data_IF_777479531583
#
_entry.id   IF_777479531583
#
_cell.length_a   1.000
_cell.length_b   1.000
_cell.length_c   1.000
_cell.angle_alpha   90.00
_cell.angle_beta   90.00
_cell.angle_gamma   90.00
#
_symmetry.space_group_name_H-M   'P 1'
#
loop_
_entity.id
_entity.type
_entity.pdbx_description
1 polymer ?
#
# COMPACT_ATOMS: atom_id res chain seq x y z
N UNK A 1 14.96 1.79 -34.33
CA UNK A 1 15.02 0.86 -32.84
C UNK A 1 13.90 2.56 -31.97
N UNK A 2 12.63 2.53 -32.06
CA UNK A 2 11.99 3.58 -31.17
C UNK A 2 12.56 3.42 -29.98
N UNK A 3 13.05 4.34 -29.27
CA UNK A 3 13.02 5.05 -27.74
C UNK A 3 11.19 4.89 -27.59
N UNK A 4 11.20 3.86 -26.80
CA UNK A 4 9.50 3.98 -25.96
C UNK A 4 9.68 5.15 -24.76
N UNK A 5 9.27 6.19 -24.58
CA UNK A 5 9.24 6.89 -23.40
C UNK A 5 8.78 6.53 -22.07
N UNK A 6 9.64 6.14 -21.15
CA UNK A 6 9.08 5.61 -19.73
C UNK A 6 7.65 6.93 -19.26
N UNK A 7 6.84 6.68 -19.75
CA UNK A 7 5.88 7.95 -19.17
C UNK A 7 5.92 7.57 -17.37
N UNK A 8 5.80 8.56 -16.77
CA UNK A 8 5.98 8.92 -15.42
C UNK A 8 4.34 8.44 -15.00
N UNK A 9 4.06 7.15 -14.55
CA UNK A 9 2.98 6.26 -14.32
C UNK A 9 2.91 5.94 -12.61
N UNK A 10 4.13 6.24 -12.17
CA UNK A 10 4.06 5.75 -10.97
C UNK A 10 3.84 7.07 -9.67
N UNK A 11 3.52 7.58 -9.11
CA UNK A 11 2.98 8.27 -8.25
C UNK A 11 3.71 8.03 -7.03
N UNK A 12 4.83 8.87 -6.07
CA UNK A 12 5.15 8.10 -4.96
C UNK A 12 4.18 9.34 -4.06
N UNK A 13 4.45 8.20 -2.84
CA UNK A 13 3.27 8.78 -2.01
C UNK A 13 4.92 9.58 -0.97
N UNK A 14 4.53 10.93 -1.24
CA UNK A 14 5.63 11.82 -0.27
C UNK A 14 4.83 12.43 0.37
N UNK A 15 5.13 12.16 1.86
CA UNK A 15 6.38 12.49 2.75
C UNK A 15 6.38 14.06 3.58
N UNK A 16 6.10 13.80 4.93
CA UNK A 16 7.61 14.54 5.27
C UNK A 16 7.69 13.11 6.78
N UNK A 17 7.82 11.80 6.92
CA UNK A 17 8.48 12.17 8.22
C UNK A 17 9.57 10.43 8.33
N UNK A 18 9.77 10.02 7.02
CA UNK A 18 9.74 8.64 6.79
C UNK A 18 11.79 9.07 6.86
N UNK A 19 12.18 8.78 8.21
CA UNK A 19 13.67 8.04 8.12
C UNK A 19 13.92 6.93 8.11
N UNK A 20 15.23 6.73 7.07
CA UNK A 20 15.27 4.91 6.80
C UNK A 20 14.38 4.13 6.51
N UNK A 21 14.37 3.79 4.85
CA UNK A 21 13.88 3.16 3.90
C UNK A 21 12.80 3.02 4.29
N UNK A 22 11.94 3.48 3.41
CA UNK A 22 10.36 2.58 3.59
C UNK A 22 10.16 2.46 1.74
N UNK A 23 9.76 1.29 1.43
CA UNK A 23 9.57 0.70 0.52
C UNK A 23 8.09 1.44 -0.48
N UNK A 24 8.68 2.72 -1.30
CA UNK A 24 7.40 3.51 -1.92
C UNK A 24 6.52 2.16 -2.29
N UNK A 25 5.41 1.51 -2.60
CA UNK A 25 4.36 1.00 -3.20
C UNK A 25 3.58 1.90 -4.30
N UNK A 26 3.93 1.96 -5.56
CA UNK A 26 4.01 2.24 -6.65
C UNK A 26 2.14 1.67 -7.15
N UNK A 27 1.53 2.74 -7.75
CA UNK A 27 0.64 1.72 -8.36
C UNK A 27 -0.49 3.36 -9.19
N UNK A 28 0.02 2.81 -10.94
CA UNK A 28 -0.64 3.33 -11.94
C UNK A 28 -1.51 4.36 -11.68
N UNK A 29 -1.73 5.62 -12.05
CA UNK A 29 -2.58 6.35 -11.54
C UNK A 29 -3.81 6.68 -12.11
N UNK A 30 -4.10 5.70 -13.57
CA UNK A 30 -4.74 5.92 -14.78
C UNK A 30 -5.69 4.42 -14.70
N UNK A 31 -5.17 3.83 -13.66
CA UNK A 31 -5.61 2.69 -13.65
C UNK A 31 -7.23 2.92 -13.28
N UNK A 32 -8.26 1.61 -13.92
CA UNK A 32 -9.73 1.73 -13.68
C UNK A 32 -9.76 1.60 -12.13
N UNK A 33 -10.38 1.93 -11.24
CA UNK A 33 -11.30 1.95 -10.12
C UNK A 33 -11.36 0.90 -9.80
N UNK A 34 -12.06 0.16 -10.17
CA UNK A 34 -11.96 -1.47 -9.53
C UNK A 34 -10.77 -1.92 -9.66
N UNK A 35 -9.55 -1.90 -10.54
CA UNK A 35 -8.44 -2.56 -10.29
C UNK A 35 -7.49 -1.79 -9.12
N UNK A 36 -7.76 -0.59 -8.77
CA UNK A 36 -7.60 0.38 -7.79
C UNK A 36 -8.00 -0.52 -6.54
N UNK A 37 -9.59 -0.71 -6.56
CA UNK A 37 -9.79 -0.76 -5.02
C UNK A 37 -9.81 -2.67 -4.98
N UNK A 38 -9.23 -3.22 -6.10
CA UNK A 38 -9.04 -4.75 -5.78
C UNK A 38 -7.19 -4.79 -5.44
N UNK A 39 -6.78 -3.93 -5.77
CA UNK A 39 -5.20 -3.47 -4.98
C UNK A 39 -5.87 -3.07 -3.93
N UNK A 40 -6.25 -2.43 -3.22
CA UNK A 40 -6.45 -2.09 -1.65
C UNK A 40 -7.06 -3.10 -1.37
N UNK A 41 -7.50 -4.03 -1.82
CA UNK A 41 -8.34 -5.32 -0.93
C UNK A 41 -7.02 -6.53 -0.79
N UNK A 42 -6.24 -6.00 -1.65
CA UNK A 42 -5.23 -7.02 -1.81
C UNK A 42 -4.14 -7.06 -0.89
N UNK A 43 -4.08 -5.45 -0.44
CA UNK A 43 -3.30 -4.97 0.71
C UNK A 43 -3.53 -5.30 1.74
N UNK A 44 -4.86 -4.96 2.16
CA UNK A 44 -5.46 -5.40 3.96
C UNK A 44 -5.83 -6.77 3.89
N UNK A 45 -6.01 -7.94 2.95
CA UNK A 45 -5.81 -9.33 3.24
C UNK A 45 -3.97 -9.49 3.32
N UNK A 46 -3.21 -9.31 3.14
CA UNK A 46 -2.00 -9.30 3.24
C UNK A 46 -1.42 -8.74 4.72
N UNK A 47 -2.20 -7.65 5.40
CA UNK A 47 -2.09 -7.67 6.42
C UNK A 47 -2.87 -8.25 7.76
N UNK A 48 -4.26 -8.81 7.17
CA UNK A 48 -4.96 -9.75 7.56
C UNK A 48 -3.74 -11.11 8.29
N UNK A 49 -3.23 -11.31 6.95
CA UNK A 49 -2.25 -13.11 6.65
C UNK A 49 -1.01 -12.32 7.36
N UNK A 50 -0.81 -11.46 7.91
CA UNK A 50 0.50 -10.78 8.31
C UNK A 50 0.16 -11.38 9.99
N UNK A 51 -1.16 -11.06 10.66
CA UNK A 51 -1.83 -11.23 11.45
C UNK A 51 -2.25 -12.40 12.41
N UNK A 52 -2.52 -13.57 11.16
CA UNK A 52 -3.13 -15.03 11.22
C UNK A 52 -1.27 -15.28 11.35
N UNK A 53 -0.38 -15.02 10.96
CA UNK A 53 1.33 -15.41 10.67
C UNK A 53 1.62 -15.33 12.21
N UNK A 54 1.38 -14.23 12.76
CA UNK A 54 1.60 -13.61 13.97
C UNK A 54 0.97 -14.71 15.03
N UNK A 55 -0.09 -15.01 15.49
CA UNK A 55 -0.69 -15.71 15.87
C UNK A 55 -0.59 -16.93 15.49
N UNK A 56 0.31 -17.93 14.67
CA UNK A 56 0.17 -18.93 14.40
C UNK A 56 1.61 -19.20 15.13
N UNK A 57 2.46 -18.23 15.86
CA UNK A 57 3.85 -18.32 16.27
C UNK A 57 3.54 -18.21 17.56
N UNK A 58 4.10 -19.92 18.44
CA UNK A 58 4.47 -19.90 19.95
C UNK A 58 4.77 -18.78 20.77
N UNK A 59 5.75 -18.57 20.30
CA UNK A 59 6.43 -17.39 21.44
C UNK A 59 7.49 -16.55 20.28
N UNK A 60 6.89 -15.20 19.49
CA UNK A 60 6.80 -14.45 18.64
C UNK A 60 8.08 -13.65 19.43
N UNK A 61 9.57 -13.44 18.97
CA UNK A 61 10.14 -12.29 19.27
C UNK A 61 9.85 -11.08 19.36
N UNK A 62 10.00 -10.33 20.36
CA UNK A 62 9.46 -8.75 20.17
C UNK A 62 9.92 -8.42 18.92
N UNK A 63 11.01 -8.61 18.15
CA UNK A 63 11.29 -7.84 16.91
C UNK A 63 10.92 -8.66 16.22
N UNK A 64 10.21 -9.57 16.02
CA UNK A 64 9.20 -10.43 15.05
C UNK A 64 7.48 -9.65 14.96
N UNK A 65 7.14 -9.58 16.22
CA UNK A 65 6.24 -8.48 16.82
C UNK A 65 6.09 -7.47 15.71
N UNK A 66 7.40 -6.35 16.07
CA UNK A 66 7.50 -5.22 15.78
C UNK A 66 7.48 -5.47 14.20
N UNK A 67 8.51 -6.04 13.47
CA UNK A 67 8.58 -6.11 12.12
C UNK A 67 6.88 -6.98 11.44
N UNK A 68 6.66 -7.90 11.93
CA UNK A 68 4.89 -7.53 11.87
C UNK A 68 4.05 -6.49 11.70
N UNK A 69 4.22 -5.78 12.75
CA UNK A 69 3.12 -4.86 13.12
C UNK A 69 3.62 -3.35 12.36
N UNK A 70 5.18 -3.27 12.15
CA UNK A 70 5.28 -2.30 10.90
C UNK A 70 4.77 -2.52 9.38
N UNK A 71 5.07 -3.62 9.20
CA UNK A 71 4.47 -4.37 7.71
C UNK A 71 3.23 -4.35 7.65
N UNK A 72 2.22 -4.67 8.96
CA UNK A 72 0.61 -4.56 8.38
C UNK A 72 0.41 -2.92 8.56
N UNK A 73 0.78 -2.20 9.18
CA UNK A 73 0.49 -0.52 9.03
C UNK A 73 1.10 0.04 7.68
N UNK A 74 2.14 -0.49 7.44
CA UNK A 74 2.46 0.27 5.83
C UNK A 74 1.05 -0.85 4.66
N UNK A 75 0.77 -1.62 4.60
CA UNK A 75 0.01 -2.10 3.85
C UNK A 75 -1.36 -1.58 4.30
N UNK A 76 -1.91 -1.59 5.47
CA UNK A 76 -3.38 -0.27 5.76
C UNK A 76 -3.28 0.94 5.48
N UNK A 77 -2.25 1.88 5.76
CA UNK A 77 -2.04 2.84 4.99
C UNK A 77 -2.27 2.96 3.81
N UNK A 78 -1.19 1.66 3.08
CA UNK A 78 -1.08 2.17 1.08
C UNK A 78 -3.07 2.14 0.87
N UNK A 79 -3.89 1.07 1.12
CA UNK A 79 -5.17 0.11 1.08
C UNK A 79 -5.71 1.90 1.29
N UNK A 80 -5.34 2.67 2.60
CA UNK A 80 -6.13 3.61 2.68
C UNK A 80 -5.97 4.56 1.42
N UNK A 81 -4.67 4.88 0.89
CA UNK A 81 -4.44 5.69 -0.12
C UNK A 81 -5.55 5.34 -1.14
N UNK A 82 -4.97 4.20 -1.30
CA UNK A 82 -6.01 3.65 -2.97
C UNK A 82 -7.27 4.19 -2.50
N UNK A 83 -8.27 3.88 -1.57
CA UNK A 83 -9.64 3.84 -1.56
C UNK A 83 -9.91 5.50 -1.63
N UNK A 84 -9.28 6.39 -0.53
CA UNK A 84 -9.09 7.81 -0.59
C UNK A 84 -9.11 8.46 -2.43
N UNK A 85 -7.80 8.12 -2.78
CA UNK A 85 -7.93 8.21 -4.66
C UNK A 85 -9.33 7.89 -5.19
N UNK A 86 -10.09 6.85 -5.03
CA UNK A 86 -11.00 6.62 -5.86
C UNK A 86 -12.30 7.37 -5.26
N UNK A 87 -12.64 7.59 -4.12
CA UNK A 87 -13.46 8.32 -3.38
C UNK A 87 -13.54 9.52 -4.07
N UNK A 88 -12.24 10.31 -3.66
CA UNK A 88 -11.88 11.79 -4.44
C UNK A 88 -12.11 11.71 -5.90
N UNK A 89 -11.77 10.76 -6.91
CA UNK A 89 -12.45 11.12 -8.00
C UNK A 89 -14.19 11.28 -8.41
N UNK A 90 -13.93 9.99 -7.51
CA UNK A 90 -15.90 9.67 -7.90
C UNK A 90 -16.42 11.06 -7.42
N UNK A 91 -16.45 11.61 -6.13
CA UNK A 91 -16.93 12.56 -5.66
C UNK A 91 -15.95 14.04 -5.87
N UNK A 92 -16.04 14.47 -7.27
CA UNK A 92 -15.48 15.82 -8.04
C UNK A 92 -16.57 16.75 -7.00
N UNK A 93 -15.01 17.26 -5.82
CA UNK A 93 -15.01 18.72 -5.30
C UNK A 93 -15.96 19.55 -5.76
N UNK A 94 -17.76 19.75 -5.19
CA UNK A 94 -18.39 21.13 -5.66
C UNK A 94 -17.93 21.74 -5.92
#
# INVERSE_FOLDING_TARGET
MTDSPCSSQFIPLDKPSQGTRVAVLYFDSDAPHIDILECATRRLNAALGLSEVLQSLEEPSANIIKNIGIGSHILICDAMCLIDKVQNQVQPKA
#
